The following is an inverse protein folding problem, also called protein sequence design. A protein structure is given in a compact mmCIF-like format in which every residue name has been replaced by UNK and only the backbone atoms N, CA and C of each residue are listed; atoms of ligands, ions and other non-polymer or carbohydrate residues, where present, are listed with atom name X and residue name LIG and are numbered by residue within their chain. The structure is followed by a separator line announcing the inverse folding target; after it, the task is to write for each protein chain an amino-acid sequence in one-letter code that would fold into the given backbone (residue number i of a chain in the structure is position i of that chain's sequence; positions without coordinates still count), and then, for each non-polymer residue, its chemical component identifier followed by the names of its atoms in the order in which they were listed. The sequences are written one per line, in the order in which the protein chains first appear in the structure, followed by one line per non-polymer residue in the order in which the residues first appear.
data_IF_861139740893
#
_entry.id   IF_861139740893
#
_cell.length_a   1.000
_cell.length_b   1.000
_cell.length_c   1.000
_cell.angle_alpha   90.00
_cell.angle_beta   90.00
_cell.angle_gamma   90.00
#
_symmetry.space_group_name_H-M   'P 1'
#
loop_
_entity.id
_entity.type
_entity.pdbx_description
1 polymer ?
#
# COMPACT_ATOMS: atom_id res chain seq x y z
N UNK A 1 -14.80 -1.67 -1.71
CA UNK A 1 -13.91 -2.10 -1.03
C UNK A 1 -12.91 -2.82 -2.21
N UNK A 2 -11.56 -2.65 -2.69
CA UNK A 2 -10.66 -3.08 -2.88
C UNK A 2 -9.68 -4.25 -2.68
N UNK A 3 -9.61 -5.60 -2.78
CA UNK A 3 -8.82 -6.56 -2.58
C UNK A 3 -7.80 -6.06 -2.57
N UNK A 4 -6.91 -6.77 -1.45
CA UNK A 4 -5.49 -6.23 -1.11
C UNK A 4 -4.52 -6.10 -2.61
N UNK A 5 -4.72 -6.97 -3.59
CA UNK A 5 -4.24 -6.82 -4.51
C UNK A 5 -4.35 -5.93 -5.38
N UNK A 6 -5.36 -5.58 -5.98
CA UNK A 6 -5.97 -4.48 -6.76
C UNK A 6 -5.85 -2.95 -5.64
N UNK A 7 -6.02 -2.76 -4.69
CA UNK A 7 -5.33 -1.89 -4.07
C UNK A 7 -3.88 -1.41 -3.72
N UNK A 8 -2.96 -2.72 -3.72
CA UNK A 8 -1.75 -2.91 -4.04
C UNK A 8 -1.10 -1.87 -5.66
N UNK A 9 -1.91 -2.40 -6.08
CA UNK A 9 -1.85 -1.98 -8.13
C UNK A 9 -2.21 -1.04 -7.67
N UNK A 10 -3.23 -0.27 -7.78
CA UNK A 10 -4.06 0.84 -7.43
C UNK A 10 -3.72 1.84 -6.95
N UNK A 11 -3.06 1.69 -5.84
CA UNK A 11 -1.93 2.44 -4.73
C UNK A 11 -0.40 2.96 -5.82
N UNK A 12 -0.15 1.65 -6.25
CA UNK A 12 1.43 1.67 -6.82
C UNK A 12 1.54 2.92 -8.13
N UNK A 13 0.04 2.61 -8.78
CA UNK A 13 -0.32 3.88 -10.20
C UNK A 13 -0.62 4.77 -9.35
N UNK A 14 -1.84 5.34 -9.14
CA UNK A 14 -2.41 6.43 -8.74
C UNK A 14 -2.02 7.07 -7.90
N UNK A 15 -1.28 6.35 -6.83
CA UNK A 15 -0.88 7.34 -5.61
C UNK A 15 0.85 7.37 -5.82
N UNK A 16 1.70 6.27 -6.21
CA UNK A 16 2.98 6.55 -6.75
C UNK A 16 3.87 5.64 -5.47
N UNK A 17 3.00 4.95 -5.09
CA UNK A 17 3.46 4.23 -3.63
C UNK A 17 3.03 2.38 -3.90
N UNK A 18 3.97 2.25 -3.57
CA UNK A 18 4.66 0.55 -3.35
C UNK A 18 4.05 -0.08 -2.51
N UNK A 19 3.45 -1.31 -2.59
CA UNK A 19 2.84 -1.86 -1.03
C UNK A 19 2.95 -4.24 -1.80
N UNK A 20 2.88 -4.36 -0.65
CA UNK A 20 2.76 -5.63 -0.95
C UNK A 20 0.97 -6.27 -0.56
N UNK A 21 0.06 -6.56 -1.22
CA UNK A 21 -0.73 -7.71 -1.02
C UNK A 21 -0.82 -8.13 0.50
N UNK A 22 -1.64 -8.17 1.25
CA UNK A 22 -1.37 -9.02 2.73
C UNK A 22 -2.17 -10.11 2.32
N UNK A 23 -2.80 -10.38 1.13
CA UNK A 23 -3.32 -12.17 0.71
C UNK A 23 -2.25 -12.93 0.50
N UNK A 24 -0.97 -12.42 -0.08
CA UNK A 24 0.24 -13.14 -0.08
C UNK A 24 0.64 -13.59 0.84
N UNK A 25 0.26 -13.30 2.23
CA UNK A 25 1.01 -13.76 3.51
C UNK A 25 0.44 -14.86 3.92
N UNK A 26 -1.22 -14.78 4.18
CA UNK A 26 -1.58 -16.01 4.14
C UNK A 26 -1.94 -17.32 3.73
N UNK A 27 -1.61 -18.49 4.73
CA UNK A 27 -2.56 -19.51 3.62
C UNK A 27 -4.10 -20.06 3.40
N UNK A 28 -4.27 -18.79 3.93
CA UNK A 28 -6.33 -18.15 3.70
C UNK A 28 -6.27 -16.95 3.21
N UNK A 29 -6.28 -16.72 1.92
CA UNK A 29 -6.32 -15.67 1.25
C UNK A 29 -7.15 -14.04 1.53
N UNK A 30 -7.97 -14.71 2.43
CA UNK A 30 -9.42 -13.59 3.43
C UNK A 30 -8.87 -13.43 3.71
N UNK A 31 -8.03 -14.07 4.95
CA UNK A 31 -7.45 -13.33 6.00
C UNK A 31 -6.74 -12.22 5.91
N UNK A 32 -6.03 -11.78 4.64
CA UNK A 32 -5.59 -11.02 4.44
C UNK A 32 -5.83 -9.80 2.86
N UNK A 33 -7.37 -9.87 3.33
CA UNK A 33 -8.05 -9.66 1.60
C UNK A 33 -8.03 -7.55 2.13
N UNK A 34 -8.37 -7.13 3.24
CA UNK A 34 -7.90 -5.64 3.84
C UNK A 34 -6.78 -5.13 4.06
N UNK A 35 -6.11 -5.83 4.28
CA UNK A 35 -4.25 -5.72 4.50
C UNK A 35 -3.34 -5.30 3.79
N UNK A 36 -2.80 -4.21 3.56
CA UNK A 36 -1.18 -4.05 3.03
C UNK A 36 -0.12 -4.28 3.83
N UNK A 37 1.12 -4.64 3.31
CA UNK A 37 2.39 -4.31 3.75
C UNK A 37 3.45 -3.50 3.50
N UNK A 38 3.88 -2.40 4.35
CA UNK A 38 4.51 -1.34 4.34
C UNK A 38 6.35 -2.12 4.38
N UNK A 39 7.31 -1.69 3.67
CA UNK A 39 9.27 -2.34 4.06
C UNK A 39 9.63 -0.67 3.88
N UNK A 40 10.11 -0.49 5.40
CA UNK A 40 10.60 0.49 5.91
C UNK A 40 12.03 0.54 6.02
N UNK A 41 12.68 -0.35 5.36
CA UNK A 41 14.33 -0.62 4.66
C UNK A 41 14.61 0.21 3.61
N UNK A 42 14.05 1.74 3.35
CA UNK A 42 14.46 2.65 2.16
C UNK A 42 15.18 3.84 3.25
N UNK A 43 15.93 4.45 1.79
CA UNK A 43 16.42 6.02 2.82
C UNK A 43 15.54 6.94 3.23
N UNK A 44 15.37 7.43 4.21
CA UNK A 44 14.72 8.48 4.49
C UNK A 44 13.91 9.39 3.76
N UNK A 45 14.44 9.87 3.02
CA UNK A 45 14.17 10.99 1.92
C UNK A 45 12.66 9.75 0.99
N UNK A 46 13.10 8.57 0.72
CA UNK A 46 12.03 7.90 0.23
C UNK A 46 10.95 7.80 1.16
N UNK A 47 10.91 7.42 2.02
CA UNK A 47 10.17 7.48 3.53
C UNK A 47 8.73 8.61 3.46
N UNK A 48 9.66 9.71 3.34
CA UNK A 48 9.08 11.09 3.50
C UNK A 48 8.47 11.56 2.58
N UNK A 49 9.19 10.97 1.16
CA UNK A 49 8.00 11.42 -0.04
C UNK A 49 6.85 10.65 -0.12
N UNK A 50 7.16 9.09 0.28
CA UNK A 50 5.57 8.21 0.40
C UNK A 50 5.24 8.62 1.42
N UNK A 51 5.46 9.53 2.57
CA UNK A 51 4.44 9.81 3.61
C UNK A 51 3.48 10.95 2.96
N UNK A 52 4.01 12.21 1.94
CA UNK A 52 3.87 13.21 1.56
C UNK A 52 2.54 12.72 0.64
N UNK A 53 2.65 11.73 -0.67
CA UNK A 53 1.71 11.39 -1.40
C UNK A 53 0.66 10.45 -0.73
N UNK A 54 0.64 9.72 0.57
CA UNK A 54 -0.22 9.33 1.32
C UNK A 54 -1.15 10.22 1.97
N UNK A 55 -0.51 11.22 3.04
CA UNK A 55 -1.74 12.52 3.28
C UNK A 55 -2.46 13.10 2.04
N UNK A 56 -1.57 13.44 0.83
CA UNK A 56 -2.33 13.92 -0.21
C UNK A 56 -3.51 12.97 -0.94
N UNK A 57 -3.22 12.10 -0.93
CA UNK A 57 -4.17 10.86 -1.11
C UNK A 57 -5.24 10.87 0.19
N UNK A 58 -5.10 11.22 1.02
CA UNK A 58 -5.80 11.06 2.29
C UNK A 58 -7.00 12.55 2.41
N UNK A 59 -6.39 13.73 1.78
CA UNK A 59 -6.90 14.76 1.81
C UNK A 59 -8.22 14.74 0.33
N UNK A 60 -8.25 13.90 -0.24
CA UNK A 60 -9.12 13.54 -1.26
C UNK A 60 -10.08 12.64 -1.25
N UNK A 61 -9.87 11.89 -0.57
CA UNK A 61 -10.91 10.86 0.07
C UNK A 61 -12.43 11.60 1.05
#
# INVERSE_FOLDING_TARGET
DLESREFAIWLAKEVGVATVPGMSFYSRPELGRSVTRFAFCKKTETLEKAAERLVAMQAQV
#
